data_IF_880612442592
#
_entry.id   IF_880612442592
#
_cell.length_a   1.000
_cell.length_b   1.000
_cell.length_c   1.000
_cell.angle_alpha   90.00
_cell.angle_beta   90.00
_cell.angle_gamma   90.00
#
_symmetry.space_group_name_H-M   'P 1'
#
loop_
_entity.id
_entity.type
_entity.pdbx_description
1 polymer ?
#
# COMPACT_ATOMS: atom_id res chain seq x y z
N UNK A 1 -16.32 -1.20 -12.91
CA UNK A 1 -14.52 -1.88 -13.28
C UNK A 1 -14.32 -2.10 -11.71
N UNK A 2 -13.60 -3.17 -11.15
CA UNK A 2 -13.47 -3.43 -10.27
C UNK A 2 -11.99 -3.38 -9.51
N UNK A 3 -12.27 -1.84 -8.31
CA UNK A 3 -10.78 -1.53 -8.42
C UNK A 3 -9.75 -2.83 -7.58
N UNK A 4 -8.86 -2.98 -8.19
CA UNK A 4 -7.51 -3.68 -8.01
C UNK A 4 -6.46 -3.11 -7.68
N UNK A 5 -5.29 -3.73 -6.63
CA UNK A 5 -3.83 -2.91 -6.15
C UNK A 5 -3.38 -4.66 -6.65
N UNK A 6 -2.53 -4.43 -6.86
CA UNK A 6 -1.04 -5.76 -7.23
C UNK A 6 -0.32 -5.33 -6.60
N UNK A 7 -0.14 -6.45 -5.45
CA UNK A 7 1.50 -6.34 -4.56
C UNK A 7 1.98 -7.41 -4.95
N UNK A 8 3.60 -6.61 -5.54
CA UNK A 8 5.14 -7.09 -5.90
C UNK A 8 5.81 -7.16 -5.12
N UNK A 9 6.72 -8.53 -4.62
CA UNK A 9 7.77 -8.70 -3.63
C UNK A 9 9.05 -7.77 -4.55
N UNK A 10 9.67 -7.38 -3.85
CA UNK A 10 11.41 -6.57 -4.20
C UNK A 10 12.22 -7.49 -3.60
N UNK A 11 13.45 -7.11 -3.86
CA UNK A 11 14.39 -7.39 -2.97
C UNK A 11 14.58 -6.69 -1.73
N UNK A 12 13.95 -5.67 -1.57
CA UNK A 12 14.11 -4.57 -0.29
C UNK A 12 12.79 -4.39 0.16
N UNK A 13 11.49 -4.78 -0.12
CA UNK A 13 10.32 -4.72 0.30
C UNK A 13 9.03 -5.21 -0.69
N UNK A 14 8.10 -4.66 -1.40
CA UNK A 14 7.29 -4.37 -1.80
C UNK A 14 6.51 -3.46 -2.63
N UNK A 15 6.39 -3.71 -3.56
CA UNK A 15 5.53 -2.75 -4.93
C UNK A 15 4.08 -3.07 -4.81
N UNK A 16 3.44 -1.94 -4.41
CA UNK A 16 1.65 -1.90 -4.69
C UNK A 16 1.43 -1.13 -6.07
N UNK A 17 0.91 -1.40 -7.16
CA UNK A 17 0.10 -0.71 -8.26
C UNK A 17 -1.09 -1.08 -8.20
N UNK A 18 -1.53 0.20 -8.68
CA UNK A 18 -3.13 0.33 -8.25
C UNK A 18 -3.52 0.62 -9.78
N UNK A 19 -4.37 -0.50 -10.23
CA UNK A 19 -5.46 -0.46 -11.60
C UNK A 19 -5.81 0.67 -12.12
N UNK A 20 -6.02 0.86 -13.55
CA UNK A 20 -6.83 2.80 -14.13
C UNK A 20 -8.29 2.61 -12.97
N UNK A 21 -8.54 3.53 -12.57
CA UNK A 21 -9.67 3.56 -11.87
C UNK A 21 -9.51 3.75 -10.21
N UNK A 22 -8.63 3.42 -9.97
CA UNK A 22 -8.28 4.42 -8.31
C UNK A 22 -8.09 5.71 -8.08
N UNK A 23 -8.87 6.55 -7.51
CA UNK A 23 -8.63 7.84 -7.17
C UNK A 23 -7.24 8.37 -6.48
N UNK A 24 -6.45 9.09 -7.36
CA UNK A 24 -4.86 9.06 -6.71
C UNK A 24 -5.55 9.82 -5.79
N UNK A 25 -6.20 11.00 -4.96
CA UNK A 25 -6.55 11.58 -3.61
C UNK A 25 -6.68 10.37 -2.74
N UNK A 26 -7.31 9.52 -2.74
CA UNK A 26 -7.46 7.54 -2.21
C UNK A 26 -6.20 7.40 -1.52
N UNK A 27 -5.22 7.37 -2.93
CA UNK A 27 -4.15 6.63 -2.58
C UNK A 27 -2.92 7.59 -1.95
N UNK A 28 -2.92 8.75 -1.78
CA UNK A 28 -2.74 9.80 -0.65
C UNK A 28 -2.84 9.72 0.43
N UNK A 29 -4.09 9.82 0.59
CA UNK A 29 -4.70 9.60 1.38
C UNK A 29 -4.37 8.06 2.67
N UNK A 30 -4.13 6.86 2.06
CA UNK A 30 -4.07 6.02 2.34
C UNK A 30 -2.35 5.97 2.69
N UNK A 31 -1.39 6.56 1.91
CA UNK A 31 -0.06 6.59 2.12
C UNK A 31 0.17 7.69 3.37
N UNK A 32 -0.43 8.60 3.40
CA UNK A 32 -0.38 9.81 4.49
C UNK A 32 -0.59 8.67 6.52
N UNK A 33 -2.25 8.56 6.03
CA UNK A 33 -2.25 7.81 7.02
C UNK A 33 -1.05 6.33 7.32
N UNK A 34 -0.64 5.63 6.55
CA UNK A 34 0.13 4.76 6.58
C UNK A 34 1.62 5.56 7.47
N UNK A 35 2.08 6.70 7.05
CA UNK A 35 3.42 7.05 6.78
C UNK A 35 3.02 8.01 8.62
N UNK A 36 2.08 8.29 8.90
CA UNK A 36 1.44 8.95 10.25
C UNK A 36 1.34 8.16 11.15
N UNK A 37 1.32 6.77 10.74
CA UNK A 37 1.09 5.88 11.61
C UNK A 37 -0.14 5.53 12.01
N UNK A 38 -0.88 6.18 11.50
CA UNK A 38 -2.61 6.15 11.60
C UNK A 38 -3.19 5.35 10.82
N UNK A 39 -2.67 4.01 9.92
CA UNK A 39 -3.24 3.04 9.09
C UNK A 39 -3.24 2.21 9.99
N UNK A 40 -4.75 1.66 10.38
CA UNK A 40 -5.68 0.55 11.04
C UNK A 40 -5.38 -0.79 10.02
N UNK A 41 -4.93 -0.37 8.70
CA UNK A 41 -4.51 -1.91 8.06
C UNK A 41 -3.70 -2.60 7.96
N UNK A 42 -2.28 -2.16 9.12
CA UNK A 42 -1.40 -3.17 9.18
C UNK A 42 -1.42 -3.07 10.75
N UNK A 43 -0.94 -4.56 11.36
CA UNK A 43 -0.24 -4.98 12.69
C UNK A 43 0.77 -3.81 12.90
N UNK A 44 1.15 -2.97 13.98
CA UNK A 44 2.56 -2.67 14.60
C UNK A 44 3.64 -3.35 14.12
N UNK A 45 3.79 -4.43 13.77
CA UNK A 45 4.74 -5.03 13.62
C UNK A 45 5.33 -5.02 12.34
N UNK A 46 4.27 -4.87 11.38
CA UNK A 46 4.44 -4.55 10.25
C UNK A 46 4.86 -3.28 10.00
N UNK A 47 4.47 -2.68 10.50
CA UNK A 47 4.68 -1.05 10.40
C UNK A 47 6.17 -0.95 10.98
N UNK A 48 6.37 -1.36 11.99
CA UNK A 48 7.85 -1.20 12.48
C UNK A 48 8.90 -1.64 11.62
N UNK A 49 8.40 -3.20 10.20
CA UNK A 49 9.32 -3.53 9.57
C UNK A 49 9.64 -2.06 7.99
N UNK A 50 8.61 -1.63 8.28
CA UNK A 50 8.62 -0.09 6.97
C UNK A 50 9.89 0.63 7.53
N UNK A 51 10.82 0.58 6.35
CA UNK A 51 12.18 1.79 6.58
C UNK A 51 11.77 3.09 5.61
N UNK A 52 11.18 2.71 4.54
CA UNK A 52 10.65 3.67 3.78
C UNK A 52 9.09 3.22 3.20
N UNK A 53 8.46 4.81 3.04
CA UNK A 53 7.16 4.12 1.97
C UNK A 53 7.22 5.61 0.56
N UNK A 54 7.31 5.02 -0.23
CA UNK A 54 7.86 5.78 -1.67
C UNK A 54 6.15 5.65 -2.52
N UNK A 55 5.60 7.02 -2.72
CA UNK A 55 4.30 7.19 -3.75
C UNK A 55 4.82 7.97 -4.92
N UNK A 56 4.79 7.26 -6.31
CA UNK A 56 4.72 7.14 -7.38
C UNK A 56 2.93 7.62 -8.31
N UNK A 57 3.21 8.69 -8.38
CA UNK A 57 2.10 9.48 -8.51
C UNK A 57 1.88 10.09 -9.88
N UNK A 58 3.25 9.49 -10.80
CA UNK A 58 3.02 9.29 -12.58
C UNK A 58 1.62 8.96 -13.36
N UNK A 59 2.19 8.87 -14.35
CA UNK A 59 1.09 7.99 -15.12
C UNK A 59 0.04 6.83 -14.65
N UNK A 60 1.05 5.36 -13.91
CA UNK A 60 0.15 4.74 -13.40
C UNK A 60 0.70 4.53 -11.71
N UNK A 61 -0.49 4.63 -10.48
CA UNK A 61 -0.12 4.93 -9.06
C UNK A 61 0.46 3.84 -9.10
N UNK A 62 1.39 4.27 -8.07
CA UNK A 62 2.27 2.70 -7.43
C UNK A 62 2.96 3.48 -6.02
N UNK A 63 2.49 2.33 -5.00
CA UNK A 63 3.49 2.87 -3.65
C UNK A 63 4.73 1.51 -3.73
N UNK A 64 5.30 1.95 -3.62
CA UNK A 64 6.91 0.85 -2.86
C UNK A 64 7.13 1.49 -1.25
N UNK A 65 6.79 0.49 -0.67
CA UNK A 65 7.40 0.32 0.62
C UNK A 65 8.60 -0.81 0.72
N UNK A 66 9.62 0.37 1.25
CA UNK A 66 10.88 -1.03 1.49
C UNK A 66 10.83 -1.06 3.39
N UNK A 67 10.96 -2.55 3.00
CA UNK A 67 11.29 -3.01 4.61
C UNK A 67 11.75 -4.54 4.16
N UNK A 68 13.15 -4.57 5.17
CA UNK A 68 13.69 -5.76 4.85
C UNK A 68 13.08 -7.07 5.49
N UNK A 69 12.23 -7.02 6.24
CA UNK A 69 11.12 -8.28 7.01
C UNK A 69 9.68 -8.34 6.28
N UNK A 70 9.44 -7.23 5.43
CA UNK A 70 8.28 -6.95 5.16
C UNK A 70 7.45 -8.76 4.56
N UNK A 71 6.97 -9.17 3.99
CA UNK A 71 6.28 -10.05 3.39
C UNK A 71 5.22 -9.90 2.70
N UNK A 72 4.81 -10.22 1.30
CA UNK A 72 4.08 -9.63 0.26
C UNK A 72 2.48 -10.12 0.93
N UNK A 73 2.34 -11.07 1.94
CA UNK A 73 1.05 -11.16 2.61
C UNK A 73 0.40 -10.45 3.76
N UNK A 74 1.48 -9.89 4.16
CA UNK A 74 1.04 -8.56 5.44
C UNK A 74 0.37 -7.27 4.49
N UNK A 75 1.04 -7.09 3.32
CA UNK A 75 0.37 -5.61 2.49
C UNK A 75 -0.55 -6.32 2.24
N UNK A 76 -0.94 -7.73 1.54
CA UNK A 76 -2.15 -7.81 1.01
C UNK A 76 -3.60 -8.07 1.91
N UNK A 77 -3.02 -8.61 2.97
CA UNK A 77 -4.26 -8.67 4.12
C UNK A 77 -4.43 -7.24 4.22
N UNK A 78 -3.67 -6.32 4.61
CA UNK A 78 -4.18 -5.01 4.88
C UNK A 78 -4.54 -4.03 3.68
N UNK A 79 -4.26 -4.41 2.65
CA UNK A 79 -4.88 -3.68 1.17
C UNK A 79 -6.63 -4.19 1.02
N UNK A 80 -6.76 -5.84 1.50
CA UNK A 80 -8.44 -6.25 1.62
C UNK A 80 -8.81 -5.93 2.41
N UNK A 81 -8.32 -5.00 3.98
CA UNK A 81 -9.06 -4.27 5.05
C UNK A 81 -8.88 -2.64 4.85
N UNK A 82 -8.51 -2.48 3.40
CA UNK A 82 -8.41 -0.63 3.09
C UNK A 82 -9.63 -0.49 2.76
N UNK A 83 -10.34 0.56 3.13
CA UNK A 83 -11.53 1.21 2.22
C UNK A 83 -10.89 1.37 1.04
N UNK A 84 -9.89 1.87 0.44
CA UNK A 84 -9.45 2.15 -0.67
C UNK A 84 -10.07 0.70 -2.10
N UNK A 85 -9.65 -0.10 -1.72
CA UNK A 85 -10.59 -0.96 -2.19
C UNK A 85 -11.67 -2.21 -2.06
N UNK A 86 -12.22 -1.33 -0.88
CA UNK A 86 -13.50 -2.36 -0.31
C UNK A 86 -14.67 -1.17 -1.05
N UNK A 87 -14.14 -0.38 -1.41
CA UNK A 87 -15.61 0.45 -2.37
C UNK A 87 -16.14 -0.50 -3.17
N UNK A 88 -16.91 -1.45 -3.19
CA UNK A 88 -17.78 -2.06 -4.72
C UNK A 88 -19.13 -1.11 -4.60
#
# INVERSE_FOLDING_TARGET
MKKTAQVNKLQSGVNISFSQGVEKIKVFQMVERCQTGQCDCMSDETKNKIEKITLNDGEDISIQIDGSAIELQEIEAALKNSPLLKES
#
